data_IF_924202782709
#
_entry.id   IF_924202782709
#
_cell.length_a   1.000
_cell.length_b   1.000
_cell.length_c   1.000
_cell.angle_alpha   90.00
_cell.angle_beta   90.00
_cell.angle_gamma   90.00
#
_symmetry.space_group_name_H-M   'P 1'
#
loop_
_entity.id
_entity.type
_entity.pdbx_description
1 polymer ?
#
# COMPACT_ATOMS: atom_id res chain seq x y z
N UNK A 1 3.64 8.50 10.43
CA UNK A 1 3.32 7.49 11.39
C UNK A 1 3.00 7.69 12.43
N UNK A 2 3.36 9.01 13.29
CA UNK A 2 3.36 9.61 14.44
C UNK A 2 2.04 10.13 15.10
N UNK A 3 1.91 11.20 14.13
CA UNK A 3 0.76 12.10 14.20
C UNK A 3 -0.73 10.87 14.35
N UNK A 4 -0.75 9.93 13.26
CA UNK A 4 -2.10 9.39 12.86
C UNK A 4 -2.13 8.37 14.35
N UNK A 5 -0.83 8.08 15.25
CA UNK A 5 -1.37 7.03 16.42
C UNK A 5 -1.34 8.10 17.84
N UNK A 6 -1.30 9.00 17.25
CA UNK A 6 -1.42 10.19 18.22
C UNK A 6 -2.70 10.73 18.50
N UNK A 7 -3.31 11.20 17.22
CA UNK A 7 -4.89 11.82 16.90
C UNK A 7 -5.37 10.48 16.92
N UNK A 8 -5.26 9.26 17.13
CA UNK A 8 -6.49 8.26 17.45
C UNK A 8 -6.12 7.04 17.88
N UNK A 9 -5.49 7.40 19.56
CA UNK A 9 -5.03 6.35 20.44
C UNK A 9 -6.33 5.31 20.44
N UNK A 10 -7.33 5.79 20.47
CA UNK A 10 -8.79 4.55 20.84
C UNK A 10 -9.65 4.20 20.17
N UNK A 11 -10.85 3.92 20.37
CA UNK A 11 -11.70 3.00 19.72
C UNK A 11 -11.42 2.73 18.11
N UNK A 12 -11.61 1.76 17.28
CA UNK A 12 -11.91 1.83 16.13
C UNK A 12 -13.24 2.05 15.89
N UNK A 13 -13.46 2.62 14.89
CA UNK A 13 -14.78 3.02 14.22
C UNK A 13 -14.34 2.29 12.71
N UNK A 14 -15.41 2.36 11.55
CA UNK A 14 -15.53 2.02 10.41
C UNK A 14 -14.35 2.97 9.63
N UNK A 15 -14.68 4.49 9.70
CA UNK A 15 -13.72 5.45 9.46
C UNK A 15 -11.94 4.92 9.70
N UNK A 16 -11.31 5.05 10.71
CA UNK A 16 -10.63 4.91 11.41
C UNK A 16 -10.06 3.90 10.50
N UNK A 17 -10.26 2.29 10.53
CA UNK A 17 -10.07 1.60 9.94
C UNK A 17 -9.67 1.53 8.70
N UNK A 18 -10.53 2.22 7.43
CA UNK A 18 -10.09 2.79 6.49
C UNK A 18 -8.99 3.85 6.42
N UNK A 19 -8.79 4.54 7.52
CA UNK A 19 -7.43 5.36 7.21
C UNK A 19 -6.28 5.26 7.64
N UNK A 20 -6.88 4.43 8.53
CA UNK A 20 -5.37 3.57 9.48
C UNK A 20 -5.29 2.63 8.91
N UNK A 21 -5.82 1.40 9.05
CA UNK A 21 -4.93 -0.21 8.77
C UNK A 21 -5.10 -0.63 7.14
N UNK A 22 -6.71 0.01 6.15
CA UNK A 22 -6.40 -0.03 4.73
C UNK A 22 -5.41 0.83 4.54
N UNK A 23 -5.62 2.41 4.56
CA UNK A 23 -4.56 3.04 3.61
C UNK A 23 -3.30 3.42 4.29
N UNK A 24 -2.66 2.81 5.33
CA UNK A 24 -1.58 2.00 6.20
C UNK A 24 -0.91 1.24 4.82
N UNK A 25 -1.43 -0.23 4.70
CA UNK A 25 -1.11 -1.20 4.05
C UNK A 25 -0.86 -0.47 2.67
N UNK A 26 -2.14 0.11 2.27
CA UNK A 26 -2.29 0.88 0.62
C UNK A 26 -0.71 1.13 0.38
N UNK A 27 -0.19 2.76 1.57
CA UNK A 27 0.39 3.46 1.52
C UNK A 27 2.08 2.72 1.43
N UNK A 28 2.31 1.07 2.25
CA UNK A 28 3.49 1.17 2.18
C UNK A 28 3.66 -0.04 0.87
N UNK A 29 1.99 -0.72 0.22
CA UNK A 29 2.36 -1.28 -1.40
C UNK A 29 2.76 -0.27 -2.48
N UNK A 30 2.24 0.76 -1.96
CA UNK A 30 3.08 2.06 -3.50
C UNK A 30 4.06 2.45 -3.27
N UNK A 31 4.90 2.46 -2.14
CA UNK A 31 6.09 2.86 -2.03
C UNK A 31 6.83 1.75 -2.81
N UNK A 32 6.23 0.36 -3.02
CA UNK A 32 7.08 -0.89 -3.53
C UNK A 32 7.53 -0.72 -5.14
N UNK A 33 8.70 -1.28 -5.35
CA UNK A 33 8.51 -1.43 -7.09
C UNK A 33 7.76 -2.67 -7.50
N UNK A 34 7.28 -3.54 -6.95
CA UNK A 34 6.14 -4.55 -7.66
C UNK A 34 5.34 -3.97 -7.94
N UNK A 35 4.71 -2.79 -6.78
CA UNK A 35 3.50 -1.64 -7.40
C UNK A 35 3.80 -0.84 -8.64
N UNK A 36 4.73 0.27 -8.17
CA UNK A 36 4.79 1.58 -9.02
C UNK A 36 6.19 1.11 -9.50
N UNK A 37 6.96 0.58 -9.92
CA UNK A 37 8.54 0.59 -10.44
C UNK A 37 8.27 0.25 -11.93
N UNK A 38 9.18 0.42 -12.71
CA UNK A 38 9.27 0.46 -14.00
C UNK A 38 8.98 -0.90 -14.69
N UNK A 39 8.56 -2.02 -13.86
CA UNK A 39 8.19 -3.03 -14.30
C UNK A 39 7.37 -3.98 -12.92
N UNK A 40 7.01 -3.23 -12.53
CA UNK A 40 5.87 -2.96 -11.52
C UNK A 40 4.03 -3.10 -12.21
N UNK A 41 3.17 -3.51 -11.30
CA UNK A 41 2.08 -4.22 -11.65
C UNK A 41 1.44 -2.56 -12.82
N UNK A 42 1.20 -1.35 -12.09
CA UNK A 42 0.41 -0.46 -12.37
C UNK A 42 1.05 0.21 -13.79
N UNK A 43 2.02 -0.04 -14.23
CA UNK A 43 3.02 0.46 -15.48
C UNK A 43 2.91 -0.09 -16.11
N UNK A 44 2.76 -1.01 -16.08
CA UNK A 44 2.36 -2.72 -17.50
C UNK A 44 1.17 -3.05 -17.52
N UNK A 45 0.07 -2.28 -17.13
CA UNK A 45 -1.66 -2.49 -17.06
C UNK A 45 -1.57 -1.89 -18.57
N UNK A 46 -2.52 -2.78 -19.45
CA UNK A 46 -2.90 -2.67 -20.66
C UNK A 46 -1.12 -3.07 -21.35
N UNK A 47 -0.39 -2.98 -21.48
CA UNK A 47 1.03 -3.26 -22.21
C UNK A 47 0.74 -4.58 -22.82
N UNK A 48 0.17 -5.59 -22.42
CA UNK A 48 0.47 -6.80 -22.86
C UNK A 48 1.61 -7.40 -22.10
N UNK A 49 2.22 -6.54 -20.93
CA UNK A 49 3.79 -7.75 -20.77
C UNK A 49 3.66 -7.68 -19.51
N UNK A 50 4.08 -8.84 -18.77
CA UNK A 50 3.87 -9.28 -17.13
C UNK A 50 4.54 -9.16 -16.18
N UNK A 51 3.95 -8.09 -15.38
CA UNK A 51 5.13 -7.34 -14.44
C UNK A 51 5.89 -8.38 -13.58
N UNK A 52 7.40 -8.09 -13.10
CA UNK A 52 8.06 -8.31 -12.37
C UNK A 52 7.76 -8.30 -10.96
N UNK A 53 7.59 -9.45 -10.22
CA UNK A 53 7.56 -9.00 -8.71
C UNK A 53 8.73 -9.85 -7.92
N UNK A 54 9.20 -9.38 -6.69
CA UNK A 54 9.57 -9.97 -5.80
C UNK A 54 9.15 -10.76 -5.09
N UNK A 55 9.37 -11.93 -4.84
CA UNK A 55 8.30 -13.17 -4.53
C UNK A 55 8.99 -13.37 -2.80
N UNK A 56 9.91 -12.78 -2.38
CA UNK A 56 10.02 -12.39 -0.93
C UNK A 56 8.85 -12.28 -0.13
N UNK A 57 8.53 -12.66 1.00
CA UNK A 57 7.43 -11.93 1.94
C UNK A 57 8.17 -11.42 2.77
N UNK A 58 7.69 -10.22 3.49
CA UNK A 58 8.15 -9.34 4.37
C UNK A 58 7.07 -8.97 5.79
#
# INVERSE_FOLDING_TARGET
GLEANLRFPGNESLSTKIFGRLSAWQNWIFYRPNASGEKGALRLFGSGSRAKFDKKRV
#
